data_IF_041520992666
#
_entry.id   IF_041520992666
#
_cell.length_a   1.000
_cell.length_b   1.000
_cell.length_c   1.000
_cell.angle_alpha   90.00
_cell.angle_beta   90.00
_cell.angle_gamma   90.00
#
_symmetry.space_group_name_H-M   'P 1'
#
loop_
_entity.id
_entity.type
_entity.pdbx_description
1 polymer ?
#
# COMPACT_ATOMS: atom_id res chain seq x y z
N UNK A 1 -6.82 -0.75 22.96
CA UNK A 1 -6.06 -0.89 22.15
C UNK A 1 -4.94 -2.14 22.99
N UNK A 2 -4.57 -2.32 23.84
CA UNK A 2 -3.50 -3.05 24.57
C UNK A 2 -3.80 -4.52 24.62
N UNK A 3 -5.10 -4.58 24.18
CA UNK A 3 -5.48 -6.56 24.24
C UNK A 3 -5.36 -6.63 22.76
N UNK A 4 -5.11 -6.22 21.61
CA UNK A 4 -5.06 -6.45 20.39
C UNK A 4 -3.99 -7.80 20.06
N UNK A 5 -2.70 -7.01 20.15
CA UNK A 5 -1.61 -7.43 19.80
C UNK A 5 -1.31 -8.79 21.24
N UNK A 6 -1.99 -8.45 22.37
CA UNK A 6 -1.62 -9.74 23.18
C UNK A 6 -2.56 -10.96 22.88
N UNK A 7 -4.06 -10.67 22.37
CA UNK A 7 -5.32 -11.59 22.24
C UNK A 7 -4.35 -12.63 21.28
N UNK A 8 -3.34 -12.34 20.55
CA UNK A 8 -3.12 -13.09 19.66
C UNK A 8 -2.20 -14.35 20.53
N UNK A 9 -1.52 -13.61 20.89
CA UNK A 9 -0.34 -14.26 21.96
C UNK A 9 -0.74 -15.25 22.87
N UNK A 10 -2.32 -14.93 23.67
CA UNK A 10 -2.45 -15.37 24.39
C UNK A 10 -3.60 -16.85 23.77
N UNK A 11 -4.56 -16.11 22.88
CA UNK A 11 -5.11 -17.32 22.32
C UNK A 11 -4.17 -18.40 21.76
N UNK A 12 -2.92 -18.16 21.21
CA UNK A 12 -1.97 -19.27 20.76
C UNK A 12 -1.41 -19.73 21.96
N UNK A 13 -1.55 -19.50 23.21
CA UNK A 13 -0.90 -20.68 24.66
C UNK A 13 -1.86 -21.11 25.41
N UNK A 14 -3.09 -20.67 25.11
CA UNK A 14 -4.33 -21.38 25.65
C UNK A 14 -4.51 -22.44 24.78
N UNK A 15 -4.08 -22.55 23.15
CA UNK A 15 -4.16 -23.63 22.87
C UNK A 15 -3.14 -24.79 22.08
N UNK A 16 -1.98 -24.11 22.30
CA UNK A 16 -1.17 -24.79 22.00
C UNK A 16 0.37 -24.92 23.16
N UNK A 17 -0.08 -24.39 24.05
CA UNK A 17 0.85 -24.28 25.54
C UNK A 17 2.15 -23.25 25.41
N UNK A 18 3.02 -23.17 25.86
CA UNK A 18 3.90 -21.88 25.98
C UNK A 18 4.78 -22.28 24.93
N UNK A 19 5.02 -23.75 24.99
CA UNK A 19 5.79 -23.99 23.35
C UNK A 19 5.24 -23.66 22.33
N UNK A 20 4.24 -23.91 22.12
CA UNK A 20 3.10 -23.58 20.87
C UNK A 20 3.49 -22.06 20.69
N UNK A 21 3.04 -21.21 21.50
CA UNK A 21 3.37 -19.81 21.45
C UNK A 21 4.32 -20.03 21.42
N UNK A 22 5.37 -20.14 20.99
CA UNK A 22 6.98 -19.26 20.73
C UNK A 22 6.97 -20.19 19.46
N UNK A 23 6.68 -21.42 18.80
CA UNK A 23 7.02 -21.72 17.46
C UNK A 23 5.70 -21.14 16.41
N UNK A 24 4.71 -20.96 17.06
CA UNK A 24 3.83 -19.72 16.13
C UNK A 24 4.60 -18.26 15.97
N UNK A 25 4.84 -17.99 17.67
CA UNK A 25 5.20 -16.59 17.28
C UNK A 25 6.73 -16.45 15.98
N UNK A 26 7.70 -17.50 15.68
CA UNK A 26 8.61 -17.64 14.85
C UNK A 26 7.77 -17.59 13.29
N UNK A 27 6.53 -18.74 13.38
CA UNK A 27 6.14 -18.63 12.61
C UNK A 27 5.58 -17.22 11.47
N UNK A 28 5.17 -16.42 12.22
CA UNK A 28 4.88 -15.03 11.99
C UNK A 28 6.10 -14.15 12.03
N UNK A 29 6.83 -14.34 12.36
CA UNK A 29 8.31 -13.79 12.09
C UNK A 29 8.57 -13.94 10.97
N UNK A 30 8.39 -14.87 10.33
CA UNK A 30 9.00 -15.91 8.96
C UNK A 30 7.98 -14.79 8.24
N UNK A 31 6.58 -14.89 8.65
CA UNK A 31 5.55 -14.88 7.32
C UNK A 31 5.66 -12.69 7.34
N UNK A 32 6.17 -12.57 7.99
CA UNK A 32 5.83 -10.70 7.92
C UNK A 32 7.57 -10.49 7.29
N UNK A 33 8.23 -11.14 7.54
CA UNK A 33 10.33 -11.04 7.16
C UNK A 33 9.34 -11.47 5.17
N UNK A 34 8.85 -12.53 5.22
CA UNK A 34 8.51 -12.64 3.33
C UNK A 34 7.87 -11.78 2.93
N UNK A 35 6.69 -11.04 3.56
CA UNK A 35 5.76 -10.07 3.11
C UNK A 35 6.87 -8.85 3.28
N UNK A 36 7.82 -8.54 3.56
CA UNK A 36 8.56 -7.05 3.91
C UNK A 36 9.10 -7.12 2.86
N UNK A 37 10.09 -8.50 2.54
CA UNK A 37 11.02 -8.09 1.27
C UNK A 37 10.19 -8.14 -0.02
N UNK A 38 9.04 -9.26 -0.29
CA UNK A 38 8.21 -8.55 -1.39
C UNK A 38 7.93 -7.37 -1.86
N UNK A 39 7.49 -6.69 -0.41
CA UNK A 39 6.77 -5.05 -0.44
C UNK A 39 8.21 -3.91 -0.59
N UNK A 40 9.49 -4.17 -0.13
CA UNK A 40 10.66 -3.47 -0.58
C UNK A 40 10.89 -3.90 -1.80
N UNK A 41 10.96 -5.18 -2.40
CA UNK A 41 10.71 -4.99 -4.18
C UNK A 41 10.17 -4.23 -4.90
N UNK A 42 8.71 -4.26 -4.48
CA UNK A 42 7.77 -3.51 -5.40
C UNK A 42 8.09 -2.22 -5.22
N UNK A 43 8.19 -1.65 -3.89
CA UNK A 43 8.29 -0.39 -3.62
C UNK A 43 9.55 0.19 -4.39
N UNK A 44 11.04 -0.78 -4.42
CA UNK A 44 12.26 -0.16 -5.13
C UNK A 44 11.95 -0.13 -6.38
N UNK A 45 10.90 -1.42 -7.53
CA UNK A 45 10.08 -1.28 -8.80
C UNK A 45 9.63 0.05 -9.12
N UNK A 46 9.04 0.59 -8.69
CA UNK A 46 7.77 1.70 -8.18
C UNK A 46 8.18 2.82 -9.30
N UNK A 47 9.43 3.55 -9.17
CA UNK A 47 9.81 4.61 -9.31
C UNK A 47 10.35 4.89 -10.89
N UNK A 48 11.02 3.46 -11.22
CA UNK A 48 11.60 2.30 -12.33
C UNK A 48 10.51 2.69 -13.28
N UNK A 49 9.40 1.80 -13.04
CA UNK A 49 8.17 1.54 -14.46
C UNK A 49 7.72 2.69 -14.37
N UNK A 50 7.39 3.98 -13.19
CA UNK A 50 6.95 5.07 -13.86
C UNK A 50 7.96 6.10 -14.84
N UNK A 51 9.27 5.85 -14.58
CA UNK A 51 10.42 6.65 -15.38
C UNK A 51 10.53 5.82 -16.80
N UNK A 52 9.79 4.66 -16.75
CA UNK A 52 9.68 4.02 -17.99
C UNK A 52 8.81 4.66 -18.85
N UNK A 53 7.47 5.18 -18.43
CA UNK A 53 6.68 5.79 -18.79
C UNK A 53 6.83 6.94 -19.09
N UNK A 54 7.96 7.55 -18.55
CA UNK A 54 8.02 8.93 -18.80
C UNK A 54 7.54 9.98 -17.71
N UNK A 55 6.47 9.41 -16.38
CA UNK A 55 5.83 10.01 -15.73
C UNK A 55 6.46 11.13 -14.59
N UNK A 56 7.18 10.26 -14.13
CA UNK A 56 8.64 11.35 -13.29
C UNK A 56 9.87 12.48 -13.95
N UNK A 57 9.45 13.35 -13.38
CA UNK A 57 10.76 14.45 -13.86
C UNK A 57 12.04 13.49 -13.49
N UNK A 58 13.37 13.90 -14.41
CA UNK A 58 14.44 12.79 -14.72
C UNK A 58 13.95 11.31 -15.36
N UNK A 59 13.02 11.16 -15.93
CA UNK A 59 12.84 10.07 -15.77
C UNK A 59 14.21 8.74 -17.26
N UNK A 60 14.65 9.96 -17.42
CA UNK A 60 15.77 9.44 -18.38
C UNK A 60 17.28 8.66 -17.62
N UNK A 61 17.00 9.20 -16.61
CA UNK A 61 18.26 8.96 -15.22
C UNK A 61 17.93 7.91 -14.60
N UNK A 62 16.40 7.96 -14.37
CA UNK A 62 16.13 6.81 -13.09
C UNK A 62 14.85 5.51 -14.25
N UNK A 63 15.56 5.77 -15.28
CA UNK A 63 15.06 4.56 -16.26
C UNK A 63 16.05 3.78 -16.65
N UNK A 64 17.31 4.25 -15.95
CA UNK A 64 18.57 4.09 -16.27
C UNK A 64 18.94 2.29 -15.27
N UNK A 65 18.89 0.34 -15.78
CA UNK A 65 19.52 -0.40 -14.90
C UNK A 65 20.42 -0.44 -14.88
N UNK A 66 21.25 -0.83 -13.38
CA UNK A 66 22.67 -1.08 -13.27
C UNK A 66 22.96 -2.36 -14.38
N UNK A 67 24.10 -2.58 -14.69
CA UNK A 67 24.24 -3.64 -15.48
C UNK A 67 24.50 -5.34 -14.37
N UNK A 68 24.65 -4.76 -13.75
CA UNK A 68 25.19 -6.09 -12.47
C UNK A 68 23.75 -6.52 -12.05
N UNK A 69 23.25 -5.75 -11.47
CA UNK A 69 22.07 -6.02 -10.56
C UNK A 69 20.74 -5.72 -11.05
N UNK A 70 20.35 -5.74 -12.58
CA UNK A 70 19.46 -5.01 -12.67
C UNK A 70 18.39 -4.54 -12.54
N UNK A 71 18.88 -3.13 -11.57
CA UNK A 71 17.69 -2.65 -10.82
C UNK A 71 18.40 -1.24 -10.95
N UNK A 72 17.57 -0.28 -10.92
CA UNK A 72 17.61 1.60 -10.89
C UNK A 72 18.06 1.45 -9.80
N UNK A 73 19.50 1.94 -9.02
CA UNK A 73 20.08 2.64 -8.22
C UNK A 73 18.95 3.97 -7.72
N UNK A 74 18.99 5.18 -8.60
CA UNK A 74 18.72 5.97 -8.21
C UNK A 74 17.24 5.56 -8.18
N UNK A 75 16.11 4.46 -8.59
CA UNK A 75 14.93 4.21 -8.16
C UNK A 75 14.75 3.84 -6.78
N UNK A 76 15.95 2.53 -6.48
CA UNK A 76 15.88 2.60 -5.36
C UNK A 76 16.47 3.59 -4.16
N UNK A 77 17.68 4.65 -4.02
CA UNK A 77 17.64 5.65 -3.53
C UNK A 77 16.34 6.09 -3.38
N UNK A 78 15.53 6.91 -4.38
CA UNK A 78 14.58 7.27 -4.09
C UNK A 78 13.09 7.12 -3.40
N UNK A 79 13.01 5.13 -3.57
CA UNK A 79 11.87 4.56 -2.48
C UNK A 79 12.60 4.80 -1.11
N UNK A 80 14.06 4.53 -0.95
CA UNK A 80 14.89 4.30 0.15
C UNK A 80 14.16 6.01 1.26
N UNK A 81 14.53 6.98 0.27
CA UNK A 81 14.13 8.58 1.15
C UNK A 81 12.86 8.35 1.26
N UNK A 82 12.10 8.09 0.61
CA UNK A 82 10.34 8.23 0.80
C UNK A 82 9.87 7.52 2.23
N UNK A 83 11.05 6.40 1.82
CA UNK A 83 10.75 5.31 3.12
C UNK A 83 10.89 6.18 4.61
N UNK A 84 12.24 6.70 4.31
CA UNK A 84 12.71 7.41 5.73
C UNK A 84 12.00 8.78 6.34
N UNK A 85 11.45 9.05 5.22
CA UNK A 85 10.47 10.21 5.37
C UNK A 85 9.48 9.54 5.94
N UNK A 86 8.67 8.64 5.35
CA UNK A 86 7.08 8.23 6.05
C UNK A 86 7.64 8.23 7.74
N UNK A 87 8.48 7.07 7.94
CA UNK A 87 9.20 6.48 8.78
C UNK A 87 9.49 7.47 10.16
N UNK A 88 10.01 8.88 9.31
CA UNK A 88 10.18 9.80 10.34
C UNK A 88 9.29 10.22 10.66
N UNK A 89 7.89 10.56 10.24
CA UNK A 89 6.75 11.00 10.78
C UNK A 89 5.42 9.75 10.94
N UNK A 90 6.16 8.65 11.03
CA UNK A 90 5.49 8.16 12.01
C UNK A 90 6.08 7.95 13.12
N UNK A 91 7.11 7.66 13.48
CA UNK A 91 7.79 8.16 14.10
C UNK A 91 7.93 9.66 15.65
N UNK A 92 7.30 10.61 14.55
CA UNK A 92 7.32 11.25 15.11
C UNK A 92 5.61 11.49 16.11
N UNK A 93 4.73 10.58 15.27
CA UNK A 93 3.32 10.78 15.98
C UNK A 93 3.41 10.12 16.86
N UNK A 94 4.35 8.62 17.57
CA UNK A 94 4.54 7.96 18.30
C UNK A 94 4.83 8.79 19.76
N UNK A 95 6.25 9.61 19.48
CA UNK A 95 6.60 10.24 20.42
C UNK A 95 6.18 11.43 20.81
N UNK A 96 5.75 12.34 19.74
CA UNK A 96 5.30 13.73 20.19
C UNK A 96 3.91 13.52 20.79
N UNK A 97 3.88 13.84 22.62
CA UNK A 97 2.31 13.94 23.37
C UNK A 97 1.17 15.00 22.66
N UNK A 98 1.43 15.55 22.33
CA UNK A 98 0.57 16.21 21.12
C UNK A 98 -0.42 15.69 20.13
N UNK A 99 0.53 14.64 19.32
CA UNK A 99 0.13 14.22 18.05
C UNK A 99 -0.25 12.98 18.76
N UNK A 100 0.22 11.87 19.32
CA UNK A 100 -0.22 10.78 19.92
C UNK A 100 -1.36 10.69 20.65
N UNK A 101 -1.85 12.06 21.57
CA UNK A 101 -3.28 12.21 21.67
C UNK A 101 -4.51 11.96 21.07
N UNK A 102 -4.12 12.32 19.86
CA UNK A 102 -5.21 12.32 19.03
C UNK A 102 -5.46 10.75 18.64
N UNK A 103 -4.43 9.66 18.84
CA UNK A 103 -4.92 8.03 18.50
C UNK A 103 -4.58 8.07 17.51
N UNK A 104 -3.70 8.93 16.34
CA UNK A 104 -4.37 8.64 14.91
C UNK A 104 -2.82 7.74 14.56
N UNK A 105 -2.64 6.58 14.38
CA UNK A 105 -2.41 5.53 13.58
C UNK A 105 -1.74 5.96 12.16
N UNK A 106 -0.94 6.53 11.65
CA UNK A 106 -0.33 6.90 10.24
C UNK A 106 -0.39 5.85 9.57
N UNK A 107 -0.20 4.46 10.15
CA UNK A 107 -0.13 3.58 9.24
C UNK A 107 -1.44 2.38 8.44
N UNK A 108 -2.94 3.45 8.90
CA UNK A 108 -3.89 2.96 8.38
C UNK A 108 -4.36 4.12 7.44
N UNK A 109 -3.66 5.02 6.49
CA UNK A 109 -3.50 5.98 5.83
C UNK A 109 -3.33 5.45 4.60
N UNK A 110 -2.19 4.68 4.84
CA UNK A 110 -1.78 3.52 3.03
C UNK A 110 -2.89 2.92 2.71
N UNK A 111 -3.58 2.22 4.26
CA UNK A 111 -4.44 0.60 3.61
C UNK A 111 -5.69 1.80 3.07
N UNK A 112 -6.40 2.58 3.56
CA UNK A 112 -7.22 3.04 3.13
C UNK A 112 -7.38 3.65 1.74
N UNK A 113 -6.00 3.90 1.18
CA UNK A 113 -5.97 4.41 -0.01
C UNK A 113 -5.86 2.87 -0.76
N UNK A 114 -5.22 2.09 -0.68
CA UNK A 114 -4.55 0.90 -1.27
C UNK A 114 -6.11 0.10 -1.40
N UNK A 115 -6.95 -0.29 -0.55
CA UNK A 115 -8.22 -0.51 -0.85
C UNK A 115 -9.19 0.18 -1.34
N UNK A 116 -8.65 1.71 -1.43
CA UNK A 116 -9.77 2.58 -2.31
C UNK A 116 -9.71 2.19 -4.09
N UNK A 117 -7.85 2.34 -4.28
CA UNK A 117 -7.66 1.84 -5.92
C UNK A 117 -8.05 0.29 -5.94
N UNK A 118 -7.71 -0.91 -5.02
CA UNK A 118 -8.47 -1.64 -5.66
C UNK A 118 -9.52 -2.31 -5.66
N UNK A 119 -10.23 -1.34 -4.88
CA UNK A 119 -11.98 -1.18 -5.56
C UNK A 119 -12.16 -1.17 -6.87
N UNK A 120 -11.54 0.32 -7.10
CA UNK A 120 -11.24 0.76 -8.63
C UNK A 120 -10.57 -0.19 -9.51
N UNK A 121 -10.23 -1.07 -9.34
CA UNK A 121 -9.16 -1.64 -9.74
C UNK A 121 -10.15 -3.16 -10.33
N UNK A 122 -10.68 -3.23 -9.38
CA UNK A 122 -12.02 -5.02 -9.37
C UNK A 122 -13.12 -4.88 -10.61
N UNK A 123 -13.87 -3.39 -9.90
CA UNK A 123 -14.87 -2.50 -10.99
C UNK A 123 -13.95 -2.51 -12.45
N UNK A 124 -13.23 -2.11 -12.63
CA UNK A 124 -12.31 -2.02 -13.78
C UNK A 124 -12.32 -3.48 -14.27
N UNK A 125 -12.20 -5.13 -13.93
CA UNK A 125 -11.94 -6.23 -14.40
C UNK A 125 -13.39 -6.12 -14.61
N UNK A 126 -14.49 -5.82 -13.61
CA UNK A 126 -16.29 -6.19 -14.45
C UNK A 126 -16.37 -5.75 -15.67
N UNK A 127 -15.46 -4.56 -15.67
CA UNK A 127 -16.08 -4.02 -17.20
C UNK A 127 -15.47 -4.57 -18.53
N UNK A 128 -14.28 -4.98 -18.05
CA UNK A 128 -13.65 -5.66 -18.98
C UNK A 128 -13.92 -7.12 -19.29
N UNK A 129 -14.81 -7.58 -18.45
CA UNK A 129 -15.14 -8.96 -18.66
C UNK A 129 -16.63 -8.66 -19.38
N UNK A 130 -17.30 -7.64 -19.23
CA UNK A 130 -18.19 -7.08 -19.81
C UNK A 130 -18.28 -6.83 -21.14
N UNK A 131 -17.18 -6.81 -21.41
CA UNK A 131 -16.50 -6.21 -22.76
C UNK A 131 -16.02 -7.36 -23.62
N UNK A 132 -16.39 -8.55 -22.71
CA UNK A 132 -15.61 -10.05 -23.47
C UNK A 132 -14.61 -10.12 -23.89
N UNK A 133 -13.68 -9.11 -23.14
CA UNK A 133 -12.15 -9.35 -22.44
C UNK A 133 -11.89 -10.42 -21.85
N UNK A 134 -12.16 -11.06 -20.74
CA UNK A 134 -12.06 -11.86 -20.10
C UNK A 134 -13.14 -13.11 -20.32
N UNK A 135 -12.68 -14.43 -20.66
CA UNK A 135 -13.60 -15.56 -20.87
C UNK A 135 -14.50 -16.13 -19.92
N UNK A 136 -13.42 -15.91 -18.99
CA UNK A 136 -13.87 -16.71 -17.25
C UNK A 136 -14.84 -15.75 -17.22
N UNK A 137 -16.06 -16.24 -16.67
CA UNK A 137 -17.14 -15.31 -15.52
C UNK A 137 -17.05 -15.11 -14.40
N UNK A 138 -16.52 -16.90 -13.40
CA UNK A 138 -15.76 -16.14 -12.15
C UNK A 138 -14.57 -15.43 -11.80
N UNK A 139 -14.03 -15.56 -12.65
CA UNK A 139 -12.50 -14.75 -12.86
C UNK A 139 -13.15 -13.47 -12.96
N UNK A 140 -14.11 -13.29 -13.69
CA UNK A 140 -14.53 -11.66 -14.07
C UNK A 140 -15.51 -11.12 -13.38
N UNK A 141 -16.50 -12.27 -12.47
CA UNK A 141 -17.50 -10.96 -12.26
C UNK A 141 -17.32 -12.10 -10.16
N UNK A 142 -17.18 -12.97 -10.21
CA UNK A 142 -17.10 -13.59 -9.00
C UNK A 142 -16.36 -13.29 -8.01
N UNK A 143 -14.58 -13.62 -8.51
CA UNK A 143 -13.72 -13.28 -7.58
C UNK A 143 -13.81 -11.25 -7.48
N UNK A 144 -13.94 -10.73 -8.20
CA UNK A 144 -14.08 -9.15 -7.84
C UNK A 144 -14.57 -8.65 -7.03
N UNK A 145 -16.48 -9.46 -6.87
CA UNK A 145 -17.26 -9.19 -6.13
C UNK A 145 -16.69 -9.41 -4.58
N UNK A 146 -15.97 -11.09 -4.25
CA UNK A 146 -15.87 -11.41 -3.35
C UNK A 146 -14.89 -10.17 -2.37
N UNK A 147 -14.27 -9.96 -3.72
CA UNK A 147 -12.70 -8.75 -3.29
C UNK A 147 -13.35 -7.42 -2.94
N UNK A 148 -14.55 -6.87 -3.41
CA UNK A 148 -15.28 -5.89 -3.27
C UNK A 148 -15.82 -6.21 -1.81
N UNK A 149 -16.63 -7.01 -1.66
CA UNK A 149 -17.11 -7.12 -0.22
C UNK A 149 -16.21 -7.08 0.70
N UNK A 150 -14.71 -7.96 0.62
CA UNK A 150 -13.48 -7.82 1.25
C UNK A 150 -12.92 -6.69 1.95
N UNK A 151 -12.81 -5.86 0.56
CA UNK A 151 -12.47 -4.61 0.86
C UNK A 151 -12.99 -3.46 1.27
N UNK A 152 -14.74 -3.81 1.09
CA UNK A 152 -15.19 -2.85 2.32
C UNK A 152 -14.98 -2.95 3.60
N UNK A 153 -15.38 -4.52 4.00
CA UNK A 153 -15.24 -4.96 5.08
C UNK A 153 -14.00 -4.49 6.06
N UNK A 154 -13.18 -4.21 5.44
CA UNK A 154 -11.49 -3.58 5.59
C UNK A 154 -11.74 -1.65 5.98
N UNK A 155 -12.37 -1.24 5.03
CA UNK A 155 -12.95 0.10 4.70
C UNK A 155 -14.06 0.56 6.00
N UNK A 156 -14.85 -0.05 5.81
CA UNK A 156 -15.75 0.21 6.84
C UNK A 156 -15.11 -0.30 8.90
N UNK A 157 -14.03 -1.30 8.63
CA UNK A 157 -13.07 -1.29 10.24
C UNK A 157 -12.73 -0.28 10.49
N UNK A 158 -11.64 0.34 9.35
CA UNK A 158 -11.20 1.77 9.55
C UNK A 158 -12.03 3.33 10.08
N UNK A 159 -13.84 3.20 9.00
CA UNK A 159 -14.44 4.15 9.49
C UNK A 159 -14.67 4.16 10.81
N UNK A 160 -14.96 2.78 11.36
CA UNK A 160 -15.58 2.54 12.78
C UNK A 160 -14.24 3.12 13.99
N UNK A 161 -13.54 3.17 13.48
CA UNK A 161 -11.98 3.34 14.60
C UNK A 161 -12.32 4.58 14.74
N UNK A 162 -11.76 4.93 15.78
CA UNK A 162 -11.58 5.88 16.43
C UNK A 162 -11.58 7.51 15.70
N UNK A 163 -10.77 7.66 15.02
CA UNK A 163 -10.56 8.85 13.91
C UNK A 163 -10.89 8.09 12.50
N UNK A 164 -11.63 7.27 11.93
CA UNK A 164 -11.89 6.70 10.69
C UNK A 164 -12.15 8.40 9.52
N UNK A 165 -12.88 9.37 10.31
CA UNK A 165 -13.19 10.53 9.15
C UNK A 165 -11.66 11.26 9.01
N UNK A 166 -10.95 11.07 9.95
CA UNK A 166 -10.11 11.84 9.75
C UNK A 166 -8.80 11.09 8.83
N UNK A 167 -9.05 9.88 9.01
CA UNK A 167 -8.31 9.11 7.63
C UNK A 167 -8.72 9.27 6.25
N UNK A 168 -10.34 9.27 6.18
CA UNK A 168 -10.79 9.25 4.93
C UNK A 168 -10.20 10.34 4.33
N UNK A 169 -10.27 12.37 4.75
CA UNK A 169 -10.17 13.21 4.46
C UNK A 169 -8.13 13.56 4.39
N UNK A 170 -8.00 13.10 5.07
CA UNK A 170 -6.24 12.76 4.49
C UNK A 170 -6.06 11.88 3.57
N UNK A 171 -6.56 10.75 2.95
CA UNK A 171 -6.13 9.83 2.03
C UNK A 171 -7.19 10.66 0.81
N UNK A 172 -7.97 11.06 1.32
CA UNK A 172 -8.66 12.17 0.07
C UNK A 172 -7.89 13.09 -0.17
N UNK A 173 -7.06 14.16 0.06
CA UNK A 173 -6.49 14.66 0.17
C UNK A 173 -4.95 14.50 -0.51
N UNK A 174 -4.16 13.43 -0.11
CA UNK A 174 -3.11 12.59 -0.91
C UNK A 174 -3.41 12.55 -1.81
N UNK A 175 -5.30 11.76 -2.67
CA UNK A 175 -5.55 11.55 -3.91
C UNK A 175 -5.35 12.59 -4.68
N UNK A 176 -6.50 13.50 -3.95
CA UNK A 176 -6.45 15.34 -5.10
C UNK A 176 -4.95 15.50 -5.34
N UNK A 177 -4.14 15.39 -4.89
CA UNK A 177 -3.12 15.85 -4.63
C UNK A 177 -1.91 15.57 -5.53
N UNK A 178 -2.38 14.27 -5.84
CA UNK A 178 -1.75 13.15 -6.14
C UNK A 178 -2.05 12.99 -8.10
N UNK A 179 -3.54 13.50 -8.03
CA UNK A 179 -4.14 13.45 -9.58
C UNK A 179 -3.75 15.28 -9.90
N UNK A 180 -3.75 16.38 -9.08
CA UNK A 180 -3.09 17.07 -9.58
C UNK A 180 -1.91 17.37 -9.88
N UNK A 181 -0.80 16.39 -9.31
CA UNK A 181 0.29 16.76 -9.92
C UNK A 181 0.76 15.82 -11.01
N UNK A 182 -0.40 14.53 -11.56
CA UNK A 182 -0.43 13.78 -12.56
C UNK A 182 -0.80 14.68 -13.28
N UNK A 183 -1.64 15.16 -12.86
CA UNK A 183 -2.40 16.26 -14.69
C UNK A 183 -1.10 17.08 -15.02
N UNK A 184 -0.45 18.01 -13.69
CA UNK A 184 0.59 18.63 -14.42
C UNK A 184 1.91 18.36 -15.07
N UNK A 185 2.45 16.66 -14.53
CA UNK A 185 3.33 16.68 -14.91
C UNK A 185 2.97 15.91 -16.38
N UNK A 186 1.76 15.37 -16.83
CA UNK A 186 1.08 14.36 -17.33
C UNK A 186 0.80 15.09 -19.30
N UNK A 187 -0.08 16.00 -18.45
CA UNK A 187 -0.84 16.88 -19.57
C UNK A 187 0.38 17.88 -20.20
N UNK A 188 1.33 18.37 -19.37
CA UNK A 188 2.10 19.30 -20.13
C UNK A 188 3.25 19.00 -20.68
N UNK A 189 3.21 17.72 -21.30
CA UNK A 189 4.12 17.36 -21.99
C UNK A 189 3.52 17.38 -23.40
N UNK A 190 4.08 18.14 -24.38
CA UNK A 190 4.02 18.28 -25.75
C UNK A 190 4.06 17.11 -26.24
N UNK A 191 2.89 16.64 -27.15
CA UNK A 191 2.23 15.24 -27.91
C UNK A 191 3.48 14.79 -28.90
N UNK A 192 5.17 15.67 -28.60
CA UNK A 192 5.74 15.41 -29.66
C UNK A 192 7.13 14.73 -29.68
N UNK A 193 6.59 13.29 -28.86
CA UNK A 193 8.14 12.84 -29.14
C UNK A 193 7.92 11.16 -28.92
N UNK A 194 6.82 10.79 -30.53
CA UNK A 194 6.95 9.11 -30.98
C UNK A 194 8.04 9.25 -31.80
#
# INVERSE_FOLDING_TARGET
MKMGDLAFSAAAERLFGPVGQKLMLVAVIISVLGTLNGLVVANIRAPYFLALRQELPYSHKIGVLHARYNLSILSALLSFFMTLIWLGIHYLSITVPSISRFGIDISSIPIVIMYLFYTGLYVGVMIRTAKGLIQSKLLGYVCPILAILGAFMILYGGLTAANGVIYLIVSGLILVSGLALYQFVVCKKPKNSV
#
